data_IF_177029788920
#
_entry.id   IF_177029788920
#
_cell.length_a   1.000
_cell.length_b   1.000
_cell.length_c   1.000
_cell.angle_alpha   90.00
_cell.angle_beta   90.00
_cell.angle_gamma   90.00
#
_symmetry.space_group_name_H-M   'P 1'
#
loop_
_entity.id
_entity.type
_entity.pdbx_description
1 polymer ?
#
# COMPACT_ATOMS: atom_id res chain seq x y z
N UNK A 1 6.24 -28.27 -7.46
CA UNK A 1 6.73 -27.21 -6.33
C UNK A 1 6.26 -27.81 -5.20
N UNK A 2 7.49 -28.38 -3.83
CA UNK A 2 7.12 -28.65 -2.80
C UNK A 2 6.74 -27.33 -1.72
N UNK A 3 5.25 -28.17 -0.75
CA UNK A 3 4.17 -27.59 0.38
C UNK A 3 5.40 -26.62 0.79
N UNK A 4 6.39 -27.36 1.53
CA UNK A 4 7.50 -26.56 1.78
C UNK A 4 8.12 -24.92 1.54
N UNK A 5 8.18 -25.18 0.00
CA UNK A 5 8.68 -24.01 -0.70
C UNK A 5 7.34 -22.84 -0.75
N UNK A 6 6.40 -22.92 -0.77
CA UNK A 6 5.20 -22.30 -0.73
C UNK A 6 5.07 -21.15 0.50
N UNK A 7 5.12 -22.44 1.48
CA UNK A 7 5.02 -21.74 3.27
C UNK A 7 6.32 -20.73 3.10
N UNK A 8 7.20 -21.27 3.28
CA UNK A 8 8.47 -20.21 3.16
C UNK A 8 7.94 -19.03 2.31
N UNK A 9 8.00 -18.96 0.86
CA UNK A 9 7.76 -17.90 0.06
C UNK A 9 6.42 -17.22 0.99
N UNK A 10 5.34 -17.25 1.76
CA UNK A 10 4.05 -17.04 1.90
C UNK A 10 4.42 -16.20 3.25
N UNK A 11 5.58 -16.69 4.01
CA UNK A 11 5.90 -16.12 5.48
C UNK A 11 7.18 -14.52 5.02
N UNK A 12 7.78 -14.87 4.14
CA UNK A 12 8.61 -14.04 3.51
C UNK A 12 7.52 -12.73 3.12
N UNK A 13 6.40 -13.13 1.83
CA UNK A 13 5.38 -12.17 2.15
C UNK A 13 5.10 -11.39 3.12
N UNK A 14 4.42 -12.10 3.87
CA UNK A 14 4.06 -11.41 5.20
C UNK A 14 4.72 -10.56 5.83
N UNK A 15 6.00 -11.20 6.12
CA UNK A 15 6.90 -9.89 6.82
C UNK A 15 7.41 -8.57 5.76
N UNK A 16 7.54 -8.96 4.21
CA UNK A 16 7.79 -8.22 3.64
C UNK A 16 6.70 -7.09 3.53
N UNK A 17 5.34 -7.63 3.81
CA UNK A 17 4.11 -6.54 4.29
C UNK A 17 3.73 -6.28 5.00
N UNK A 18 4.26 -6.54 6.40
CA UNK A 18 4.22 -5.67 7.20
C UNK A 18 5.31 -4.80 7.95
N UNK A 19 6.66 -4.95 7.40
CA UNK A 19 7.63 -3.73 6.81
C UNK A 19 7.25 -2.70 6.16
N UNK A 20 6.44 -2.58 4.80
CA UNK A 20 6.20 -1.95 4.31
C UNK A 20 4.78 -1.11 4.90
N UNK A 21 4.22 -1.82 5.69
CA UNK A 21 2.95 -1.40 6.44
C UNK A 21 3.55 -0.13 7.32
N UNK A 22 4.90 -0.61 8.03
CA UNK A 22 5.48 -0.30 9.13
C UNK A 22 5.74 1.38 8.59
N UNK A 23 6.32 1.41 7.40
CA UNK A 23 6.81 2.18 6.36
C UNK A 23 5.74 3.70 6.46
N UNK A 24 4.81 2.46 5.69
CA UNK A 24 3.78 3.88 5.26
C UNK A 24 2.97 4.66 6.73
N UNK A 25 2.96 3.51 8.13
CA UNK A 25 2.53 4.04 8.60
C UNK A 25 2.91 5.19 9.56
N UNK A 26 4.39 4.60 9.21
CA UNK A 26 5.29 6.20 10.08
C UNK A 26 5.28 7.33 9.07
N UNK A 27 5.42 6.93 7.67
CA UNK A 27 5.13 8.24 6.82
C UNK A 27 3.98 9.18 6.91
N UNK A 28 2.71 8.54 6.76
CA UNK A 28 1.12 9.09 7.45
C UNK A 28 1.60 10.34 8.58
N UNK A 29 2.16 9.17 9.58
CA UNK A 29 2.49 9.99 10.75
C UNK A 29 3.20 11.39 10.80
N UNK A 30 4.31 10.93 10.00
CA UNK A 30 5.74 12.29 9.67
C UNK A 30 4.83 13.09 8.90
N UNK A 31 3.54 13.07 7.57
CA UNK A 31 3.21 14.02 7.09
C UNK A 31 1.61 14.81 7.64
N UNK A 32 1.67 14.22 9.22
CA UNK A 32 0.58 14.58 10.37
C UNK A 32 -0.70 14.44 9.73
N UNK A 33 -0.72 13.28 9.00
CA UNK A 33 -1.93 11.99 9.48
C UNK A 33 -2.03 10.99 10.48
N UNK A 34 -3.13 10.04 10.66
CA UNK A 34 -3.44 9.55 11.45
C UNK A 34 -2.79 8.22 11.37
N UNK A 35 -1.78 7.52 12.22
CA UNK A 35 -1.24 6.21 11.76
C UNK A 35 -1.76 5.00 10.56
N UNK A 36 -3.40 5.36 10.34
CA UNK A 36 -4.02 4.48 9.98
C UNK A 36 -4.27 4.78 8.98
N UNK A 37 -4.37 6.22 8.12
CA UNK A 37 -4.55 7.11 6.86
C UNK A 37 -3.50 5.93 5.91
N UNK A 38 -1.76 6.05 6.59
CA UNK A 38 -0.97 5.10 6.09
C UNK A 38 -0.58 3.56 6.00
N UNK A 39 -1.98 3.31 6.33
CA UNK A 39 -1.92 1.90 6.18
C UNK A 39 -3.47 1.59 5.14
N UNK A 40 -4.30 2.51 5.44
CA UNK A 40 -5.70 2.22 4.11
C UNK A 40 -4.68 2.54 2.86
N UNK A 41 -3.96 4.10 2.64
CA UNK A 41 -3.45 4.13 1.78
C UNK A 41 -2.54 3.18 1.00
N UNK A 42 -1.65 2.37 1.83
CA UNK A 42 -0.83 1.51 1.48
C UNK A 42 -1.79 -0.09 0.72
N UNK A 43 -3.31 -0.67 1.53
CA UNK A 43 -4.26 -1.30 1.08
C UNK A 43 -4.94 -0.83 -0.50
N UNK A 44 -4.82 0.64 -0.41
CA UNK A 44 -5.64 1.44 -1.79
C UNK A 44 -4.71 1.02 -3.00
N UNK A 45 -2.93 1.38 -3.12
CA UNK A 45 -1.85 1.24 -4.01
C UNK A 45 -2.13 -0.18 -4.24
N UNK A 46 -1.98 -0.82 -3.07
CA UNK A 46 -1.87 -2.45 -3.64
C UNK A 46 -3.21 -2.97 -4.62
N UNK A 47 -4.40 -2.51 -4.26
CA UNK A 47 -5.88 -2.86 -4.68
C UNK A 47 -5.85 -2.03 -6.42
N UNK A 48 -5.77 -0.76 -6.22
CA UNK A 48 -5.30 0.13 -7.56
C UNK A 48 -4.26 -0.99 -8.39
N UNK A 49 -3.17 -1.69 -8.15
CA UNK A 49 -2.17 -2.20 -8.82
C UNK A 49 -2.49 -3.62 -9.35
N UNK A 50 -3.67 -3.86 -8.39
CA UNK A 50 -4.31 -5.34 -9.00
C UNK A 50 -5.15 -5.24 -10.36
N UNK A 51 -6.43 -4.45 -9.43
CA UNK A 51 -7.46 -4.32 -10.56
C UNK A 51 -7.15 -2.98 -11.15
N UNK A 52 -6.62 -2.58 -11.21
CA UNK A 52 -6.41 -1.55 -12.15
C UNK A 52 -7.19 0.06 -12.58
N UNK A 53 -7.61 0.15 -11.22
CA UNK A 53 -8.55 1.28 -11.02
C UNK A 53 -8.62 2.22 -12.71
N UNK A 54 -10.06 2.40 -12.60
CA UNK A 54 -10.13 3.25 -14.08
C UNK A 54 -10.06 5.08 -12.67
N UNK A 55 -10.30 6.27 -13.61
CA UNK A 55 -10.26 7.85 -12.77
C UNK A 55 -10.94 7.95 -11.57
N UNK A 56 -12.58 6.90 -12.03
CA UNK A 56 -13.48 7.00 -11.29
C UNK A 56 -13.33 6.56 -10.36
N UNK A 57 -12.76 5.10 -10.36
CA UNK A 57 -12.64 4.38 -9.33
C UNK A 57 -11.71 4.52 -8.07
N UNK A 58 -10.71 5.13 -9.01
CA UNK A 58 -9.79 6.02 -7.88
C UNK A 58 -10.15 7.26 -7.24
N UNK A 59 -11.31 7.89 -7.88
CA UNK A 59 -11.88 9.41 -7.46
C UNK A 59 -12.65 9.09 -6.08
N UNK A 60 -13.57 8.10 -6.27
CA UNK A 60 -14.28 7.15 -5.14
C UNK A 60 -13.61 6.79 -4.08
N UNK A 61 -12.62 6.18 -4.48
CA UNK A 61 -11.52 5.85 -3.12
C UNK A 61 -11.12 6.76 -2.34
N UNK A 62 -10.84 7.78 -3.15
CA UNK A 62 -9.76 9.32 -2.76
C UNK A 62 -10.89 9.55 -1.66
N UNK A 63 -12.02 10.10 -2.48
CA UNK A 63 -12.86 10.86 -1.57
C UNK A 63 -13.42 9.72 -0.04
N UNK A 64 -13.64 8.55 -0.49
CA UNK A 64 -13.55 8.26 0.90
C UNK A 64 -12.25 8.36 1.75
N UNK A 65 -10.91 8.25 1.32
CA UNK A 65 -10.04 8.39 2.41
C UNK A 65 -10.43 9.83 2.60
N UNK A 66 -10.92 11.07 2.09
CA UNK A 66 -10.29 12.24 2.56
C UNK A 66 -11.75 12.32 4.01
N UNK A 67 -12.93 11.88 3.55
CA UNK A 67 -14.24 11.76 4.82
C UNK A 67 -13.86 10.84 5.96
N UNK A 68 -12.49 9.92 5.63
CA UNK A 68 -11.71 9.58 7.28
C UNK A 68 -10.99 9.72 7.61
N UNK A 69 -10.28 11.16 6.60
CA UNK A 69 -8.65 11.42 7.23
C UNK A 69 -8.78 12.87 6.96
N UNK A 70 -9.60 13.88 6.43
CA UNK A 70 -9.61 14.98 5.98
C UNK A 70 -8.93 15.15 4.54
N UNK A 71 -8.93 15.70 3.73
CA UNK A 71 -7.99 16.01 2.64
C UNK A 71 -6.60 16.63 2.87
N UNK A 72 -6.52 17.34 3.94
CA UNK A 72 -5.04 17.98 4.44
C UNK A 72 -4.84 17.29 5.72
N UNK A 73 -3.79 17.51 6.12
CA UNK A 73 -3.39 16.85 7.29
C UNK A 73 -2.85 18.30 7.90
N UNK A 74 -3.01 18.22 9.29
CA UNK A 74 -2.31 18.83 10.36
C UNK A 74 -1.02 19.46 10.14
N UNK A 75 -0.51 18.95 9.06
CA UNK A 75 0.94 19.66 8.59
C UNK A 75 0.67 20.08 6.94
N UNK A 76 -0.16 20.58 6.11
CA UNK A 76 -0.64 21.09 5.03
C UNK A 76 -0.78 19.80 3.78
N UNK A 77 -0.50 18.75 4.52
CA UNK A 77 -0.05 17.55 3.49
C UNK A 77 -1.40 17.14 2.85
N UNK A 78 -1.15 17.14 1.59
CA UNK A 78 -2.57 16.55 0.87
C UNK A 78 -2.96 14.96 0.93
N UNK A 79 -3.82 14.33 0.61
CA UNK A 79 -3.82 12.80 0.84
C UNK A 79 -3.67 12.05 -0.34
N UNK A 80 -3.74 13.31 -1.50
CA UNK A 80 -2.83 12.63 -2.76
C UNK A 80 -1.27 12.71 -2.69
N UNK A 81 -0.35 13.29 -2.44
CA UNK A 81 0.73 13.62 -1.88
C UNK A 81 1.38 12.65 -0.72
N UNK A 82 0.15 12.03 -0.16
CA UNK A 82 0.43 10.96 0.87
C UNK A 82 0.38 9.49 0.07
N UNK A 83 -0.66 9.52 -0.99
CA UNK A 83 -0.69 8.65 -2.04
C UNK A 83 0.55 8.27 -2.66
N UNK A 84 1.19 9.63 -3.45
CA UNK A 84 2.11 9.20 -3.72
C UNK A 84 3.57 8.30 -3.15
N UNK A 85 3.74 9.42 -2.00
CA UNK A 85 4.34 8.67 -0.59
C UNK A 85 4.53 7.27 -0.64
N UNK A 86 3.28 7.05 -0.21
CA UNK A 86 2.98 5.71 -0.48
C UNK A 86 3.27 4.64 -1.02
N UNK A 87 3.08 4.89 -2.53
CA UNK A 87 2.83 4.26 -3.59
C UNK A 87 4.30 4.12 -3.80
N UNK A 88 5.00 5.41 -3.84
CA UNK A 88 6.47 4.89 -3.62
C UNK A 88 7.51 4.25 -2.92
N UNK A 89 6.67 3.88 -1.95
CA UNK A 89 7.63 3.37 -0.71
C UNK A 89 6.95 1.95 -1.19
N UNK A 90 5.86 1.38 -1.82
CA UNK A 90 5.38 0.29 -2.17
C UNK A 90 6.16 -0.50 -3.21
N UNK A 91 7.47 0.34 -4.32
CA UNK A 91 7.78 0.22 -5.42
C UNK A 91 9.59 0.03 -5.13
N UNK A 92 9.74 0.26 -3.22
CA UNK A 92 11.06 0.15 -3.14
C UNK A 92 11.92 -0.74 -2.88
N UNK A 93 13.32 -1.20 -3.93
CA UNK A 93 13.82 -2.32 -3.67
C UNK A 93 13.35 -3.39 -2.44
N UNK A 94 13.62 -3.04 -1.34
CA UNK A 94 13.65 -3.53 -0.18
C UNK A 94 12.19 -4.14 0.03
N UNK A 95 11.13 -3.97 -0.81
CA UNK A 95 9.55 -4.49 -0.67
C UNK A 95 10.03 -5.32 -1.88
N UNK A 96 10.83 -5.70 -2.75
CA UNK A 96 11.00 -6.85 -4.06
C UNK A 96 10.47 -7.98 -3.87
N UNK A 97 10.57 -8.88 -2.54
CA UNK A 97 9.87 -9.97 -2.52
C UNK A 97 7.99 -9.86 -2.13
N UNK A 98 7.43 -9.24 -1.62
CA UNK A 98 5.81 -8.37 -2.31
C UNK A 98 5.56 -8.74 -3.76
N UNK A 99 6.92 -7.62 -4.21
CA UNK A 99 6.15 -7.46 -5.78
C UNK A 99 6.82 -9.18 -6.38
N UNK A 100 7.18 -10.01 -6.15
CA UNK A 100 7.42 -10.67 -6.92
C UNK A 100 6.56 -11.76 -6.31
N UNK A 101 6.11 -12.15 -5.17
CA UNK A 101 4.94 -12.79 -5.20
C UNK A 101 3.40 -12.48 -5.42
N UNK A 102 3.26 -10.83 -5.66
CA UNK A 102 2.43 -10.74 -6.48
C UNK A 102 2.21 -11.07 -7.88
N UNK A 103 3.51 -11.04 -8.28
CA UNK A 103 3.15 -10.90 -9.91
C UNK A 103 3.50 -12.62 -9.89
N UNK A 104 3.68 -13.40 -9.28
CA UNK A 104 3.80 -15.07 -9.15
C UNK A 104 1.86 -15.55 -8.65
N UNK A 105 1.18 -14.86 -7.46
CA UNK A 105 -0.21 -15.02 -7.67
C UNK A 105 -0.83 -14.21 -9.13
N UNK A 106 -0.78 -13.46 -9.54
CA UNK A 106 -1.52 -12.75 -10.67
C UNK A 106 -1.12 -13.52 -11.99
N UNK A 107 -0.12 -14.55 -12.07
CA UNK A 107 -0.18 -14.92 -13.70
C UNK A 107 -0.59 -16.70 -13.03
N UNK A 108 -1.03 -17.10 -11.70
CA UNK A 108 -2.01 -18.39 -11.19
C UNK A 108 -3.40 -18.43 -11.49
N UNK A 109 -4.10 -17.62 -11.92
CA UNK A 109 -5.53 -17.15 -12.44
C UNK A 109 -5.74 -16.91 -13.63
#
# INVERSE_FOLDING_TARGET
>A
MSINALEISTLDFERALASCRKDCEAAATAAGFPLKAGYDILIGCIANHFDGWSPDDFNLWVQRVIENYGEISAKGVKVLELYELVSFLTSEPRHRPKQRLLRALTKSA
#
